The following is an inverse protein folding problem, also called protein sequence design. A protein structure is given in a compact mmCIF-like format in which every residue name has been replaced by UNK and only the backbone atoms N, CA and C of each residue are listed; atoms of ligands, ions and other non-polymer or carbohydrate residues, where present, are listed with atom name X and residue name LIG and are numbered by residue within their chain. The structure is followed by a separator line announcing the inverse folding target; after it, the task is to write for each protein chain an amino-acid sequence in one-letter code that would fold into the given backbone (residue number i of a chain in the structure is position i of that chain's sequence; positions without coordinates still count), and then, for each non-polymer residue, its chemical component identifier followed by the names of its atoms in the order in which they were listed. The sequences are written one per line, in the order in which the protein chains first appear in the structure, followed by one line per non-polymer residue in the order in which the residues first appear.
data_IF_678131057941
#
_entry.id   IF_678131057941
#
_cell.length_a   1.000
_cell.length_b   1.000
_cell.length_c   1.000
_cell.angle_alpha   90.00
_cell.angle_beta   90.00
_cell.angle_gamma   90.00
#
_symmetry.space_group_name_H-M   'P 1'
#
loop_
_entity.id
_entity.type
_entity.pdbx_description
1 polymer ?
#
# COMPACT_ATOMS: atom_id res chain seq x y z
N UNK A 1 -11.15 23.96 2.67
CA UNK A 1 -10.72 23.71 1.55
C UNK A 1 -9.99 22.74 0.95
N UNK A 2 -8.80 21.95 1.94
CA UNK A 2 -8.34 20.97 1.77
C UNK A 2 -9.00 19.54 1.39
N UNK A 3 -10.02 19.73 2.03
CA UNK A 3 -11.10 18.06 1.90
C UNK A 3 -11.46 18.40 0.59
N UNK A 4 -12.01 19.30 0.20
CA UNK A 4 -12.30 19.05 -1.58
C UNK A 4 -11.25 19.30 -2.49
N UNK A 5 -9.90 19.41 -2.35
CA UNK A 5 -8.83 18.99 -2.73
C UNK A 5 -8.29 17.83 -3.12
N UNK A 6 -8.67 16.64 -2.01
CA UNK A 6 -8.70 15.52 -1.72
C UNK A 6 -9.58 14.87 -2.36
N UNK A 7 -10.59 15.43 -2.87
CA UNK A 7 -11.96 15.05 -3.90
C UNK A 7 -12.93 14.19 -2.87
N UNK A 8 -13.05 15.02 -1.73
CA UNK A 8 -13.89 14.26 -0.60
C UNK A 8 -15.14 15.62 -0.58
N UNK A 9 -16.15 15.46 0.07
CA UNK A 9 -17.46 15.90 -0.56
C UNK A 9 -17.37 16.18 1.30
N UNK A 10 -17.89 17.36 1.85
CA UNK A 10 -18.24 18.11 3.20
C UNK A 10 -19.50 18.10 3.55
N UNK A 11 -20.51 17.92 4.38
CA UNK A 11 -21.69 18.47 4.70
C UNK A 11 -21.51 18.56 6.17
N UNK A 12 -22.38 19.23 6.46
CA UNK A 12 -22.81 19.71 7.58
C UNK A 12 -24.24 19.44 8.32
N UNK A 13 -23.99 18.78 9.21
CA UNK A 13 -25.49 17.89 10.09
C UNK A 13 -25.13 19.04 11.47
N UNK A 14 -26.31 19.49 11.96
CA UNK A 14 -26.85 20.18 12.78
C UNK A 14 -28.04 20.21 13.10
N UNK A 15 -27.89 19.99 14.88
CA UNK A 15 -29.29 20.49 15.51
C UNK A 15 -29.86 21.56 15.45
N UNK A 16 -29.51 23.04 14.97
CA UNK A 16 -29.38 24.96 14.91
C UNK A 16 -30.34 24.43 13.80
N UNK A 17 -30.55 25.71 13.93
CA UNK A 17 -32.04 26.46 12.61
C UNK A 17 -31.49 26.82 11.35
N UNK A 18 -31.82 26.85 10.59
CA UNK A 18 -31.48 26.73 8.69
C UNK A 18 -30.71 27.43 8.57
N UNK A 19 -31.44 29.31 8.77
CA UNK A 19 -30.74 30.41 8.69
C UNK A 19 -29.43 30.84 9.35
N UNK A 20 -29.31 30.34 10.96
CA UNK A 20 -27.85 30.63 11.69
C UNK A 20 -26.83 29.66 10.53
N UNK A 21 -27.03 28.22 10.96
CA UNK A 21 -26.25 27.75 9.79
C UNK A 21 -26.07 27.60 8.75
N UNK A 22 -26.66 27.82 7.35
CA UNK A 22 -26.37 28.79 6.55
C UNK A 22 -25.42 30.19 6.61
N UNK A 23 -25.97 31.02 7.82
CA UNK A 23 -25.27 32.33 7.50
C UNK A 23 -23.84 31.45 7.82
N UNK A 24 -23.49 30.93 9.02
CA UNK A 24 -22.20 30.72 9.27
C UNK A 24 -21.81 29.85 7.82
N UNK A 25 -22.15 28.54 7.51
CA UNK A 25 -21.52 27.96 5.83
C UNK A 25 -20.79 28.93 5.26
N UNK A 26 -21.98 30.14 4.89
CA UNK A 26 -21.37 31.15 4.04
C UNK A 26 -20.24 31.94 4.28
N UNK A 27 -20.07 32.26 5.85
CA UNK A 27 -18.92 33.11 6.15
C UNK A 27 -17.68 32.09 6.34
N UNK A 28 -17.88 30.63 6.32
CA UNK A 28 -16.62 29.95 6.37
C UNK A 28 -16.15 29.48 4.65
N UNK A 29 -17.18 30.22 3.88
CA UNK A 29 -16.85 29.87 2.54
C UNK A 29 -17.25 28.41 1.86
N UNK A 30 -18.25 27.68 2.71
CA UNK A 30 -18.65 26.14 2.32
C UNK A 30 -18.92 26.12 1.40
N UNK A 31 -19.13 25.30 0.55
CA UNK A 31 -19.19 24.83 -0.72
C UNK A 31 -21.15 24.33 -0.89
N UNK A 32 -21.29 24.73 -1.47
CA UNK A 32 -22.87 24.67 -1.64
C UNK A 32 -23.82 24.85 -0.36
N UNK A 33 -23.68 26.11 0.25
CA UNK A 33 -24.04 26.68 1.67
C UNK A 33 -25.40 26.66 1.42
N UNK A 34 -26.21 26.93 0.35
CA UNK A 34 -27.63 26.98 -0.34
C UNK A 34 -28.80 25.81 -0.70
N UNK A 35 -28.57 24.65 -0.66
CA UNK A 35 -28.23 23.36 -0.34
C UNK A 35 -29.04 23.17 0.81
N UNK A 36 -29.86 23.38 1.65
CA UNK A 36 -30.40 23.12 2.97
C UNK A 36 -31.71 22.40 2.64
N UNK A 37 -31.50 21.12 3.83
CA UNK A 37 -32.71 20.57 4.10
C UNK A 37 -33.13 20.28 5.56
N UNK A 38 -34.38 20.68 6.15
CA UNK A 38 -34.77 20.28 7.57
C UNK A 38 -35.14 18.70 7.90
N UNK A 39 -34.58 18.22 9.26
CA UNK A 39 -34.73 17.20 9.81
C UNK A 39 -36.44 16.20 9.22
N UNK A 40 -37.62 17.07 9.58
CA UNK A 40 -38.53 17.48 9.30
C UNK A 40 -39.09 16.81 7.80
N UNK A 41 -38.64 17.86 7.25
CA UNK A 41 -38.29 17.34 5.57
C UNK A 41 -38.11 16.01 5.27
N UNK A 42 -36.59 15.91 5.50
CA UNK A 42 -35.87 14.76 5.33
C UNK A 42 -36.51 13.05 5.55
N UNK A 43 -37.12 13.52 6.69
CA UNK A 43 -38.24 12.20 7.33
C UNK A 43 -39.26 11.80 6.62
N UNK A 44 -39.88 13.03 5.47
CA UNK A 44 -40.88 12.78 5.09
C UNK A 44 -41.16 12.39 3.93
N UNK A 45 -39.31 11.83 3.14
CA UNK A 45 -39.09 11.52 1.60
C UNK A 45 -38.93 10.01 1.71
N UNK A 46 -39.24 9.73 0.72
CA UNK A 46 -39.13 7.99 0.30
C UNK A 46 -38.08 7.84 -0.01
N UNK A 47 -37.41 6.14 -0.07
CA UNK A 47 -36.17 5.77 -0.11
C UNK A 47 -35.39 6.37 -1.27
N UNK A 48 -36.08 6.75 -2.20
CA UNK A 48 -35.31 6.93 -3.83
C UNK A 48 -34.96 8.77 -3.75
N UNK A 49 -36.28 9.48 -3.22
CA UNK A 49 -35.80 10.82 -3.23
C UNK A 49 -34.61 11.08 -1.74
N UNK A 50 -34.41 9.79 -0.79
CA UNK A 50 -33.72 10.52 -0.05
C UNK A 50 -32.48 10.30 -0.57
N UNK A 51 -32.11 9.07 -0.95
CA UNK A 51 -30.68 8.84 -1.73
C UNK A 51 -30.50 9.83 -2.46
N UNK A 52 -30.95 10.27 -3.53
CA UNK A 52 -31.03 11.43 -4.32
C UNK A 52 -30.20 12.79 -3.63
N UNK A 53 -31.40 13.32 -2.84
CA UNK A 53 -31.02 14.14 -1.72
C UNK A 53 -30.05 13.75 -0.65
N UNK A 54 -29.51 13.17 -0.39
CA UNK A 54 -28.00 13.07 0.55
C UNK A 54 -27.10 13.67 -0.43
N UNK A 55 -27.46 12.77 -1.45
CA UNK A 55 -25.96 13.23 -2.74
C UNK A 55 -25.64 14.92 -2.87
N UNK A 56 -26.48 15.38 -3.06
CA UNK A 56 -27.11 16.73 -3.72
C UNK A 56 -27.00 18.04 -2.85
N UNK A 57 -27.33 17.60 -1.12
CA UNK A 57 -27.52 18.54 0.04
C UNK A 57 -26.42 18.80 0.41
N UNK A 58 -25.69 19.69 0.44
CA UNK A 58 -24.85 19.87 1.83
C UNK A 58 -25.12 20.43 3.09
N UNK A 59 -26.26 20.99 3.12
CA UNK A 59 -26.40 21.49 4.89
C UNK A 59 -27.94 20.53 5.73
N UNK A 60 -28.02 20.18 6.56
CA UNK A 60 -28.56 19.32 7.28
C UNK A 60 -28.84 19.75 8.31
N UNK A 61 -30.29 20.61 8.86
CA UNK A 61 -30.58 21.68 9.88
C UNK A 61 -31.87 20.65 10.70
N UNK A 62 -32.02 21.64 11.62
CA UNK A 62 -32.70 20.92 13.12
C UNK A 62 -32.76 18.86 12.99
N UNK A 63 -31.65 18.92 12.93
CA UNK A 63 -31.09 17.40 12.63
C UNK A 63 -31.49 16.47 14.16
N UNK A 64 -32.81 15.63 14.25
CA UNK A 64 -32.56 14.78 15.55
C UNK A 64 -31.96 13.53 15.50
N UNK A 65 -31.31 12.74 16.16
CA UNK A 65 -30.66 11.24 16.11
C UNK A 65 -31.10 10.35 15.25
N UNK A 66 -32.43 10.28 15.22
CA UNK A 66 -32.59 9.96 13.67
C UNK A 66 -32.60 9.69 12.34
N UNK A 67 -32.91 11.23 12.33
CA UNK A 67 -32.50 11.61 11.15
C UNK A 67 -30.87 11.63 10.82
N UNK A 68 -30.09 12.14 11.93
CA UNK A 68 -28.50 12.34 11.28
C UNK A 68 -28.65 10.42 10.59
N UNK A 69 -28.89 9.62 11.56
CA UNK A 69 -28.93 7.86 11.38
C UNK A 69 -29.11 7.48 10.14
N UNK A 70 -30.85 8.38 9.67
CA UNK A 70 -30.95 8.07 8.07
C UNK A 70 -30.13 8.26 7.49
N UNK A 71 -29.57 9.72 7.25
CA UNK A 71 -27.91 10.40 6.02
C UNK A 71 -27.13 9.34 6.90
N UNK A 72 -27.04 8.99 7.43
CA UNK A 72 -25.52 8.21 7.31
C UNK A 72 -25.56 7.01 5.99
N UNK A 73 -26.93 6.21 6.79
CA UNK A 73 -27.27 5.06 5.93
C UNK A 73 -27.28 5.14 4.15
N UNK A 74 -28.34 5.96 4.38
CA UNK A 74 -28.85 6.66 3.33
C UNK A 74 -27.30 6.70 1.92
N UNK A 75 -26.31 7.34 2.79
CA UNK A 75 -25.30 7.87 2.02
C UNK A 75 -24.48 6.16 1.68
N UNK A 76 -24.09 5.11 2.95
CA UNK A 76 -23.53 3.91 2.86
C UNK A 76 -24.30 3.15 1.52
N UNK A 77 -25.85 3.85 1.20
CA UNK A 77 -26.80 2.19 0.39
C UNK A 77 -26.08 3.18 -0.56
N UNK A 78 -25.33 3.77 -1.13
CA UNK A 78 -24.76 4.86 -2.33
C UNK A 78 -23.47 4.65 -2.60
N UNK A 79 -23.15 3.47 -1.60
CA UNK A 79 -21.72 3.24 -2.12
C UNK A 79 -20.85 4.57 -1.38
N UNK A 80 -20.89 5.26 -0.44
CA UNK A 80 -20.00 6.02 -0.04
C UNK A 80 -19.36 5.89 1.58
N UNK A 81 -18.01 5.72 1.45
CA UNK A 81 -17.23 6.03 2.73
C UNK A 81 -17.74 7.02 3.72
N UNK A 82 -18.08 6.99 4.30
CA UNK A 82 -18.91 8.30 5.47
C UNK A 82 -17.75 8.00 6.79
N UNK A 83 -17.54 9.28 6.88
CA UNK A 83 -16.86 9.86 8.27
C UNK A 83 -17.74 10.93 8.85
N UNK A 84 -18.15 10.74 10.22
CA UNK A 84 -18.62 11.80 10.85
C UNK A 84 -18.05 11.71 11.92
N UNK A 85 -18.32 13.47 12.08
CA UNK A 85 -17.45 13.85 13.14
C UNK A 85 -18.79 14.01 14.28
N UNK A 86 -18.65 14.45 15.61
CA UNK A 86 -20.03 14.56 16.72
C UNK A 86 -19.54 14.53 18.03
N UNK A 87 -19.84 15.57 19.01
CA UNK A 87 -19.61 15.58 20.30
C UNK A 87 -20.72 15.24 21.40
N UNK A 88 -21.68 15.93 20.69
CA UNK A 88 -23.19 14.99 21.78
C UNK A 88 -23.80 13.53 21.89
N UNK A 89 -24.10 12.98 22.81
CA UNK A 89 -24.72 11.88 23.27
C UNK A 89 -25.68 11.88 22.21
N UNK A 90 -26.31 12.52 21.62
CA UNK A 90 -27.00 12.66 20.19
C UNK A 90 -26.74 11.79 19.30
N UNK A 91 -25.54 12.38 18.82
CA UNK A 91 -24.44 11.87 17.89
C UNK A 91 -23.88 10.45 17.94
N UNK A 92 -24.20 9.62 19.40
CA UNK A 92 -23.63 8.28 19.61
C UNK A 92 -23.96 7.27 18.41
N UNK A 93 -25.75 7.20 17.75
CA UNK A 93 -26.10 5.70 16.79
C UNK A 93 -25.52 6.40 15.67
N UNK A 94 -25.09 7.66 15.20
CA UNK A 94 -24.67 8.28 13.87
C UNK A 94 -23.17 8.13 13.86
N UNK A 95 -22.76 8.14 14.79
CA UNK A 95 -21.14 7.90 15.18
C UNK A 95 -20.40 6.55 14.87
N UNK A 96 -21.29 5.35 15.46
CA UNK A 96 -21.47 4.39 15.48
C UNK A 96 -21.63 3.80 14.28
N UNK A 97 -22.82 4.03 13.51
CA UNK A 97 -23.23 3.91 12.05
C UNK A 97 -22.25 4.05 10.83
N UNK A 98 -21.41 5.15 10.82
CA UNK A 98 -20.68 5.83 10.24
C UNK A 98 -19.64 4.43 9.59
N UNK A 99 -18.65 4.79 8.64
CA UNK A 99 -18.03 3.59 8.28
C UNK A 99 -16.43 4.18 9.63
N UNK A 100 -16.53 5.36 9.70
CA UNK A 100 -15.52 5.97 10.88
C UNK A 100 -15.78 7.21 11.95
N UNK A 101 -17.44 6.95 12.29
CA UNK A 101 -16.93 7.79 13.83
C UNK A 101 -15.73 8.46 14.20
N UNK A 102 -15.87 9.87 14.36
CA UNK A 102 -15.22 10.43 15.13
C UNK A 102 -15.47 11.83 16.22
N UNK A 103 -14.76 11.12 17.25
CA UNK A 103 -15.42 12.25 18.40
C UNK A 103 -14.10 13.62 18.63
N UNK A 104 -14.97 14.52 19.48
CA UNK A 104 -14.04 15.34 20.11
C UNK A 104 -13.44 15.30 21.61
N UNK A 105 -12.63 15.58 21.79
CA UNK A 105 -11.82 14.59 23.04
C UNK A 105 -12.44 16.49 24.22
N UNK A 106 -11.92 17.29 24.29
CA UNK A 106 -12.52 18.23 25.05
C UNK A 106 -13.87 18.33 25.21
N UNK A 107 -15.15 18.61 23.78
CA UNK A 107 -15.59 18.98 23.98
C UNK A 107 -16.77 17.81 23.82
N UNK A 108 -16.39 17.04 23.48
CA UNK A 108 -17.26 15.36 23.33
C UNK A 108 -17.54 14.65 24.52
N UNK A 109 -18.61 14.59 24.81
CA UNK A 109 -19.26 13.28 25.93
C UNK A 109 -18.63 12.32 26.03
N UNK A 110 -18.79 11.64 26.92
CA UNK A 110 -17.77 10.44 26.46
C UNK A 110 -18.80 9.33 26.30
N UNK A 111 -20.11 9.33 25.84
CA UNK A 111 -20.78 8.51 25.07
C UNK A 111 -20.42 8.77 23.77
N UNK A 112 -20.07 9.49 22.95
CA UNK A 112 -19.65 9.71 21.62
C UNK A 112 -18.23 9.77 21.68
N UNK A 113 -17.17 9.74 22.72
CA UNK A 113 -16.25 9.36 22.37
C UNK A 113 -16.17 7.62 22.38
N UNK A 114 -16.89 6.93 23.49
CA UNK A 114 -16.78 5.29 23.27
C UNK A 114 -17.89 4.78 22.02
N UNK A 115 -18.74 5.38 21.11
CA UNK A 115 -19.26 5.39 19.57
C UNK A 115 -18.70 5.55 18.76
N UNK A 116 -16.91 6.36 18.87
CA UNK A 116 -16.03 6.73 18.06
C UNK A 116 -15.16 5.79 17.43
N UNK A 117 -14.70 5.53 16.24
CA UNK A 117 -13.37 4.82 15.81
C UNK A 117 -12.29 5.55 16.16
N UNK A 118 -12.23 7.05 16.10
CA UNK A 118 -10.77 7.99 16.04
C UNK A 118 -11.56 8.95 17.47
N UNK A 119 -10.53 9.65 18.00
CA UNK A 119 -10.77 10.73 18.84
C UNK A 119 -10.00 12.03 17.98
N UNK A 120 -10.43 13.16 18.13
CA UNK A 120 -10.05 14.34 17.99
C UNK A 120 -8.87 14.83 19.42
N UNK A 121 -7.66 14.78 20.03
CA UNK A 121 -7.47 15.15 21.33
C UNK A 121 -7.43 16.65 21.33
N UNK A 122 -7.06 17.54 20.40
CA UNK A 122 -7.57 18.91 20.50
C UNK A 122 -8.50 19.62 19.90
N UNK A 123 -9.61 19.04 19.30
CA UNK A 123 -10.72 19.40 18.76
C UNK A 123 -10.43 19.97 17.52
N UNK A 124 -9.38 19.74 17.10
CA UNK A 124 -9.34 20.63 15.59
C UNK A 124 -9.21 19.62 14.41
N UNK A 125 -10.54 19.98 13.40
CA UNK A 125 -11.03 19.26 12.44
C UNK A 125 -9.52 18.85 11.49
N UNK A 126 -8.70 20.39 11.30
CA UNK A 126 -7.81 20.49 10.00
C UNK A 126 -6.72 19.50 10.31
N UNK A 127 -6.67 18.42 11.10
CA UNK A 127 -6.09 16.94 11.51
C UNK A 127 -6.34 16.34 10.99
N UNK A 128 -7.86 15.86 10.65
CA UNK A 128 -8.42 14.92 9.42
C UNK A 128 -8.04 14.84 8.69
N UNK A 129 -7.59 16.10 7.80
CA UNK A 129 -6.69 15.68 6.17
C UNK A 129 -5.45 15.13 6.55
N UNK A 130 -4.68 15.83 7.65
CA UNK A 130 -3.44 14.94 8.48
C UNK A 130 -3.67 13.10 8.49
N UNK A 131 -5.09 12.80 9.16
CA UNK A 131 -5.34 10.95 9.12
C UNK A 131 -5.94 10.69 7.86
N UNK A 132 -6.35 11.52 6.75
CA UNK A 132 -6.68 10.78 5.27
C UNK A 132 -5.43 11.02 4.62
N UNK A 133 -4.09 11.73 4.96
CA UNK A 133 -3.00 11.79 4.02
C UNK A 133 -2.60 10.36 4.53
N UNK A 134 -2.10 10.29 6.12
CA UNK A 134 -1.29 8.76 6.63
C UNK A 134 -2.23 7.67 6.29
N UNK A 135 -3.58 7.50 5.85
CA UNK A 135 -4.67 6.30 5.47
C UNK A 135 -4.25 6.16 4.31
N UNK A 136 -4.22 7.17 3.44
CA UNK A 136 -3.69 7.17 1.91
C UNK A 136 -2.47 6.32 1.63
N UNK A 137 -1.37 6.96 2.65
CA UNK A 137 -0.04 6.93 2.73
C UNK A 137 0.19 5.39 2.61
N UNK A 138 -0.51 4.99 3.87
CA UNK A 138 -0.71 3.40 4.64
C UNK A 138 -1.29 2.55 3.42
N UNK A 139 -2.22 2.97 2.84
CA UNK A 139 -2.80 1.45 2.30
C UNK A 139 -1.62 1.63 0.82
N UNK A 140 -1.31 2.91 0.30
CA UNK A 140 -0.13 2.77 -0.51
C UNK A 140 0.88 2.20 -0.70
N UNK A 141 1.50 2.01 0.97
CA UNK A 141 2.46 1.39 1.23
C UNK A 141 2.13 -0.41 1.25
N UNK A 142 1.35 -0.66 1.91
CA UNK A 142 0.66 -2.51 1.66
C UNK A 142 0.46 -2.68 0.69
N UNK A 143 0.08 -2.14 -0.24
CA UNK A 143 -0.45 -2.36 -1.88
C UNK A 143 1.16 -2.56 -2.62
N UNK A 144 2.17 -1.92 -2.19
CA UNK A 144 3.58 -1.73 -2.92
C UNK A 144 4.07 -2.86 -2.17
N UNK A 145 4.02 -3.56 -1.15
CA UNK A 145 4.62 -4.67 -0.03
C UNK A 145 3.65 -5.67 -0.76
N UNK A 146 2.71 -5.92 -0.87
CA UNK A 146 2.08 -6.77 -1.44
C UNK A 146 2.53 -7.73 -3.11
N UNK A 147 2.61 -6.54 -4.22
CA UNK A 147 2.85 -6.76 -4.94
C UNK A 147 4.62 -7.24 -4.96
N UNK A 148 5.03 -6.48 -3.98
CA UNK A 148 6.86 -7.42 -3.80
C UNK A 148 6.80 -8.82 -3.26
N UNK A 149 5.72 -8.90 -2.53
CA UNK A 149 5.94 -10.18 -2.27
C UNK A 149 5.30 -11.36 -2.69
N UNK A 150 4.57 -10.80 -3.56
CA UNK A 150 4.04 -11.77 -4.88
C UNK A 150 5.20 -12.01 -5.94
N UNK A 151 5.84 -10.63 -6.41
CA UNK A 151 7.11 -10.79 -7.54
C UNK A 151 8.11 -11.50 -7.06
N UNK A 152 8.52 -11.97 -5.03
CA UNK A 152 9.50 -12.33 -5.10
C UNK A 152 9.02 -13.98 -4.71
N UNK A 153 7.85 -14.53 -4.15
CA UNK A 153 8.01 -15.45 -4.02
C UNK A 153 7.90 -16.44 -4.99
N UNK A 154 7.29 -16.05 -6.52
CA UNK A 154 6.86 -17.06 -7.58
C UNK A 154 8.52 -17.27 -8.09
N UNK A 155 9.51 -16.77 -8.28
CA UNK A 155 10.80 -17.41 -8.25
C UNK A 155 11.59 -18.18 -7.10
N UNK A 156 11.24 -18.08 -6.48
CA UNK A 156 11.69 -19.20 -5.03
C UNK A 156 10.60 -20.31 -5.44
N UNK A 157 9.34 -20.16 -5.70
CA UNK A 157 8.57 -21.69 -5.98
C UNK A 157 8.90 -22.36 -6.89
N UNK A 158 9.61 -21.40 -7.80
CA UNK A 158 9.24 -22.16 -9.10
C UNK A 158 10.84 -22.51 -9.35
N UNK A 159 11.84 -22.22 -9.47
CA UNK A 159 13.62 -22.43 -8.71
C UNK A 159 13.58 -23.65 -7.91
N UNK A 160 12.33 -24.17 -6.81
CA UNK A 160 12.54 -25.18 -6.11
C UNK A 160 11.53 -26.26 -7.30
N UNK A 161 10.81 -26.01 -7.57
CA UNK A 161 9.74 -26.58 -8.07
C UNK A 161 10.16 -27.42 -9.71
N UNK A 162 11.00 -26.41 -10.22
CA UNK A 162 11.26 -26.40 -12.53
C UNK A 162 12.23 -27.73 -12.09
N UNK A 163 13.57 -27.80 -11.11
CA UNK A 163 14.31 -28.70 -11.20
C UNK A 163 13.93 -29.57 -11.24
N UNK A 164 12.95 -29.88 -9.72
CA UNK A 164 12.50 -31.32 -8.99
C UNK A 164 11.34 -32.19 -10.21
N UNK A 165 10.66 -31.23 -10.68
CA UNK A 165 9.47 -31.17 -11.82
C UNK A 165 10.03 -31.64 -12.67
N UNK A 166 11.15 -31.27 -13.42
CA UNK A 166 11.80 -32.07 -14.67
C UNK A 166 12.86 -33.11 -14.65
N UNK A 167 13.38 -33.41 -13.36
CA UNK A 167 13.88 -34.28 -13.27
C UNK A 167 15.76 -33.85 -13.34
N UNK A 168 15.89 -32.66 -13.21
CA UNK A 168 16.87 -31.70 -13.41
C UNK A 168 18.49 -32.37 -12.59
N UNK A 169 19.63 -32.32 -12.85
CA UNK A 169 20.93 -32.87 -12.02
C UNK A 169 20.86 -32.54 -10.92
N UNK A 170 20.34 -31.72 -10.59
CA UNK A 170 20.40 -31.28 -9.04
C UNK A 170 19.05 -30.42 -8.70
N UNK A 171 18.08 -31.49 -8.54
CA UNK A 171 16.55 -31.20 -8.57
C UNK A 171 16.37 -30.31 -7.00
N UNK A 172 17.09 -30.75 -5.68
CA UNK A 172 16.98 -30.01 -4.36
C UNK A 172 17.68 -28.89 -4.89
N UNK A 173 17.79 -27.95 -5.33
CA UNK A 173 18.80 -26.90 -5.55
C UNK A 173 19.03 -26.01 -3.79
N UNK A 174 17.70 -25.98 -3.57
CA UNK A 174 17.86 -25.19 -2.18
C UNK A 174 16.89 -26.18 -1.17
N UNK A 175 17.73 -26.24 -0.05
CA UNK A 175 16.99 -26.86 1.48
C UNK A 175 16.38 -25.93 2.25
N UNK A 176 15.66 -26.49 2.62
CA UNK A 176 14.85 -25.17 3.69
C UNK A 176 15.57 -24.27 4.28
N UNK A 177 16.73 -24.31 5.21
CA UNK A 177 17.47 -23.02 5.59
C UNK A 177 17.86 -22.01 4.57
N UNK A 178 17.71 -22.69 2.97
CA UNK A 178 18.25 -21.27 2.24
C UNK A 178 17.00 -20.68 2.23
N UNK A 179 15.57 -21.33 1.81
CA UNK A 179 14.19 -20.78 1.87
C UNK A 179 14.04 -19.54 3.26
N UNK A 180 14.02 -20.00 4.79
CA UNK A 180 14.57 -19.75 5.48
C UNK A 180 15.36 -18.31 5.79
N UNK A 181 16.47 -18.34 4.71
CA UNK A 181 17.26 -17.52 4.94
C UNK A 181 16.65 -16.25 4.06
N UNK A 182 16.12 -16.37 2.88
CA UNK A 182 15.04 -15.08 2.14
C UNK A 182 14.09 -14.89 2.54
N UNK A 183 13.61 -15.51 3.51
CA UNK A 183 12.15 -15.17 4.19
C UNK A 183 13.09 -13.79 5.36
N UNK A 184 14.15 -14.32 5.88
CA UNK A 184 14.94 -13.37 6.33
C UNK A 184 15.37 -12.43 6.38
N UNK A 185 15.51 -11.84 5.32
CA UNK A 185 15.65 -10.86 4.29
C UNK A 185 14.45 -10.05 3.79
N UNK A 186 13.46 -11.04 3.19
CA UNK A 186 12.59 -10.12 2.44
C UNK A 186 11.42 -10.34 3.37
N UNK A 187 10.95 -10.58 4.62
CA UNK A 187 10.07 -10.24 5.95
C UNK A 187 10.42 -8.30 6.38
N UNK A 188 11.46 -8.70 6.99
CA UNK A 188 11.85 -6.98 6.83
C UNK A 188 11.73 -5.72 5.94
N UNK A 189 11.98 -6.21 4.68
CA UNK A 189 11.62 -5.94 3.79
C UNK A 189 10.29 -5.34 3.30
N UNK A 190 9.65 -6.43 3.61
CA UNK A 190 7.95 -5.42 3.63
C UNK A 190 7.44 -5.04 4.82
N UNK A 191 7.57 -4.90 6.08
CA UNK A 191 7.28 -4.63 7.07
C UNK A 191 8.20 -3.40 7.49
N UNK A 192 9.42 -3.11 7.46
CA UNK A 192 9.80 -2.27 7.57
C UNK A 192 10.04 -0.80 6.39
N UNK A 193 10.88 -1.37 5.25
CA UNK A 193 10.86 -0.63 3.87
C UNK A 193 9.83 -0.31 3.68
N UNK A 194 8.73 -1.20 2.99
CA UNK A 194 7.66 -0.72 2.29
C UNK A 194 7.06 0.44 2.79
N UNK A 195 6.38 -0.29 4.44
CA UNK A 195 5.58 0.52 5.27
C UNK A 195 6.00 1.72 5.57
N UNK A 196 7.56 2.25 5.63
CA UNK A 196 7.99 3.47 6.29
C UNK A 196 8.33 3.96 4.95
N UNK A 197 7.95 3.60 3.68
CA UNK A 197 8.19 4.49 2.46
C UNK A 197 7.57 6.17 2.51
N UNK A 198 8.25 6.85 2.00
CA UNK A 198 7.66 8.68 1.96
C UNK A 198 6.20 8.55 1.37
N UNK A 199 5.37 9.68 2.01
CA UNK A 199 3.61 9.75 1.05
C UNK A 199 4.37 10.60 -0.42
N UNK A 200 3.96 9.87 -1.54
CA UNK A 200 4.06 10.37 -2.75
C UNK A 200 3.29 11.81 -2.97
N UNK A 201 4.07 12.58 -3.60
CA UNK A 201 3.02 14.37 -3.75
C UNK A 201 2.25 14.65 -4.18
N UNK A 202 1.53 13.99 -5.03
CA UNK A 202 -0.06 13.62 -5.63
C UNK A 202 -0.87 12.97 -4.81
N UNK A 203 -0.57 12.06 -3.61
CA UNK A 203 -1.21 11.59 -3.01
C UNK A 203 -2.92 12.11 -2.21
N UNK A 204 -2.66 13.65 -2.17
CA UNK A 204 -4.15 14.14 -1.98
C UNK A 204 -4.57 15.60 -2.88
N UNK A 205 -4.15 14.79 -3.76
CA UNK A 205 -4.95 15.52 -5.20
C UNK A 205 -5.90 14.24 -5.82
N UNK A 206 -5.37 13.00 -5.85
CA UNK A 206 -6.13 12.05 -6.06
C UNK A 206 -7.58 11.75 -5.42
N UNK A 207 -8.48 11.16 -6.57
CA UNK A 207 -9.86 11.18 -5.58
C UNK A 207 -10.12 9.91 -5.00
N UNK A 208 -10.72 9.59 -3.84
CA UNK A 208 -10.65 8.43 -3.03
C UNK A 208 -10.89 7.26 -3.72
N UNK A 209 -10.21 6.25 -3.75
CA UNK A 209 -10.58 5.02 -4.02
C UNK A 209 -12.04 4.11 -3.85
N UNK A 210 -12.41 3.60 -5.29
CA UNK A 210 -13.60 2.82 -4.73
C UNK A 210 -13.54 1.93 -3.97
N UNK A 211 -14.74 1.36 -2.87
CA UNK A 211 -14.87 0.26 -2.16
C UNK A 211 -14.33 -0.84 -2.97
N UNK A 212 -15.19 -1.35 -3.91
CA UNK A 212 -14.33 -2.54 -4.80
C UNK A 212 -13.08 -2.70 -5.20
N UNK A 213 -12.22 -1.69 -5.11
CA UNK A 213 -10.96 -1.25 -5.46
C UNK A 213 -10.11 -2.59 -4.43
N UNK A 214 -10.15 -3.83 -4.92
CA UNK A 214 -9.08 -4.79 -3.89
C UNK A 214 -7.22 -4.75 -4.34
N UNK A 215 -6.37 -5.10 -3.50
CA UNK A 215 -5.04 -5.39 -3.09
C UNK A 215 -4.90 -5.86 -4.55
N UNK A 216 -5.82 -6.75 -5.09
CA UNK A 216 -5.58 -7.72 -6.07
C UNK A 216 -5.83 -7.38 -7.48
N UNK A 217 -5.82 -6.41 -7.95
CA UNK A 217 -5.94 -5.72 -9.21
C UNK A 217 -5.70 -6.73 -10.19
N UNK A 218 -6.03 -7.35 -11.09
CA UNK A 218 -5.55 -7.69 -12.24
C UNK A 218 -4.24 -7.28 -12.78
N UNK A 219 -4.54 -5.66 -13.41
CA UNK A 219 -3.67 -5.06 -13.68
C UNK A 219 -1.98 -5.16 -12.81
N UNK A 220 -2.44 -5.07 -11.87
CA UNK A 220 -0.83 -5.08 -10.22
C UNK A 220 -0.69 -6.10 -10.28
N UNK A 221 -1.81 -7.11 -10.30
CA UNK A 221 -0.92 -8.63 -9.78
C UNK A 221 -0.14 -9.44 -11.04
N UNK A 222 -0.73 -8.80 -12.52
CA UNK A 222 -0.11 -9.51 -13.74
C UNK A 222 1.59 -9.00 -13.87
N UNK A 223 1.60 -7.46 -13.69
CA UNK A 223 2.91 -6.86 -13.47
C UNK A 223 3.40 -7.40 -12.54
N UNK A 224 3.39 -8.24 -11.32
CA UNK A 224 4.00 -8.52 -10.70
C UNK A 224 4.27 -9.98 -10.25
N UNK A 225 3.43 -10.45 -10.85
CA UNK A 225 3.43 -12.28 -12.20
C UNK A 225 4.80 -12.22 -12.69
N UNK A 226 4.64 -10.85 -14.15
CA UNK A 226 5.72 -10.51 -14.92
C UNK A 226 7.37 -10.83 -14.43
N UNK A 227 7.26 -9.84 -13.48
CA UNK A 227 8.32 -9.56 -12.49
C UNK A 227 9.10 -10.91 -11.82
N UNK A 228 8.20 -11.45 -11.39
CA UNK A 228 8.66 -12.81 -10.95
C UNK A 228 9.02 -13.71 -12.02
N UNK A 229 8.32 -14.15 -13.12
CA UNK A 229 8.18 -14.89 -13.96
C UNK A 229 9.84 -14.74 -14.55
N UNK A 230 10.43 -13.22 -14.68
CA UNK A 230 11.94 -13.08 -15.42
C UNK A 230 12.59 -12.92 -14.37
N UNK A 231 12.76 -12.94 -12.99
CA UNK A 231 13.30 -13.23 -12.17
C UNK A 231 13.60 -15.01 -12.24
N UNK A 232 12.69 -15.74 -12.48
CA UNK A 232 12.52 -17.04 -12.10
C UNK A 232 13.92 -17.58 -13.67
N UNK A 233 13.28 -16.85 -14.77
CA UNK A 233 13.88 -17.48 -15.96
C UNK A 233 15.53 -16.88 -15.54
N UNK A 234 15.71 -15.69 -15.02
CA UNK A 234 17.40 -15.55 -14.83
C UNK A 234 17.70 -16.35 -13.74
N UNK A 235 17.09 -17.26 -12.80
CA UNK A 235 17.71 -17.94 -11.97
C UNK A 235 18.57 -19.25 -12.22
N UNK A 236 17.08 -19.90 -13.41
CA UNK A 236 16.50 -21.20 -14.00
C UNK A 236 17.87 -20.92 -15.02
N UNK A 237 17.86 -19.72 -15.99
CA UNK A 237 18.93 -19.85 -16.84
C UNK A 237 20.80 -20.03 -16.04
N UNK A 238 20.85 -19.36 -14.86
CA UNK A 238 22.45 -18.95 -14.09
C UNK A 238 22.55 -21.00 -13.74
N UNK A 239 21.32 -21.26 -13.13
CA UNK A 239 21.65 -22.92 -12.99
C UNK A 239 21.87 -23.55 -14.06
N UNK A 240 21.03 -23.83 -15.57
CA UNK A 240 21.71 -24.42 -16.20
C UNK A 240 22.55 -23.93 -17.13
N UNK A 241 22.90 -23.14 -17.14
CA UNK A 241 24.65 -22.37 -17.22
C UNK A 241 25.43 -23.19 -16.18
N UNK A 242 25.33 -23.03 -15.43
CA UNK A 242 26.14 -23.23 -14.09
C UNK A 242 26.50 -25.01 -14.81
N UNK A 243 25.36 -25.82 -14.55
CA UNK A 243 25.48 -27.11 -15.04
C UNK A 243 26.64 -27.15 -16.48
N UNK A 244 25.84 -26.55 -17.23
CA UNK A 244 26.54 -27.00 -18.31
C UNK A 244 28.08 -26.46 -18.62
N UNK A 245 28.56 -25.69 -17.87
CA UNK A 245 30.60 -25.39 -17.26
C UNK A 245 30.48 -26.50 -16.07
N UNK A 246 29.81 -27.87 -16.28
CA UNK A 246 30.56 -28.62 -15.69
C UNK A 246 30.54 -28.07 -13.83
N UNK A 247 29.79 -26.82 -13.42
CA UNK A 247 30.15 -27.10 -12.04
C UNK A 247 29.32 -27.91 -10.86
N UNK A 248 30.08 -28.08 -9.87
CA UNK A 248 29.11 -29.09 -8.89
C UNK A 248 27.83 -28.60 -8.04
N UNK A 249 27.32 -29.32 -7.48
CA UNK A 249 25.86 -28.55 -6.33
C UNK A 249 26.13 -27.44 -5.51
N UNK A 250 27.46 -26.99 -5.30
CA UNK A 250 27.65 -26.14 -4.01
C UNK A 250 27.99 -24.89 -4.82
N UNK A 251 28.41 -24.94 -5.94
CA UNK A 251 28.50 -23.79 -6.88
C UNK A 251 27.30 -23.38 -7.43
N UNK A 252 26.97 -24.40 -8.48
CA UNK A 252 25.71 -24.31 -8.89
C UNK A 252 24.25 -23.23 -8.38
N UNK A 253 24.21 -24.10 -6.56
CA UNK A 253 23.13 -23.37 -5.46
C UNK A 253 23.68 -22.35 -5.33
N UNK A 254 25.04 -21.94 -5.06
CA UNK A 254 25.72 -20.24 -4.86
C UNK A 254 25.22 -19.18 -5.89
N UNK A 255 25.79 -20.02 -7.18
CA UNK A 255 25.65 -18.70 -8.09
C UNK A 255 23.91 -18.57 -8.03
N UNK A 256 22.87 -19.66 -7.69
CA UNK A 256 21.58 -19.56 -8.04
C UNK A 256 21.16 -18.88 -7.16
N UNK A 257 21.20 -18.91 -5.98
CA UNK A 257 20.97 -18.06 -4.82
C UNK A 257 21.37 -17.07 -4.31
N UNK A 258 22.58 -16.19 -5.05
CA UNK A 258 23.36 -14.96 -5.43
C UNK A 258 22.76 -14.44 -6.10
N UNK A 259 21.93 -14.72 -7.65
CA UNK A 259 21.34 -14.30 -8.45
C UNK A 259 19.69 -13.46 -7.82
N UNK A 260 19.10 -14.82 -7.00
CA UNK A 260 18.16 -14.12 -6.30
C UNK A 260 18.49 -13.15 -4.91
N UNK A 261 19.19 -12.83 -4.69
CA UNK A 261 19.36 -11.95 -3.47
C UNK A 261 19.82 -10.53 -4.39
N UNK A 262 20.72 -10.66 -5.16
CA UNK A 262 20.82 -9.42 -6.30
C UNK A 262 19.39 -8.85 -7.01
N UNK A 263 18.68 -9.72 -7.56
CA UNK A 263 17.20 -9.51 -7.91
C UNK A 263 16.25 -9.22 -6.99
N UNK A 264 16.19 -9.92 -5.61
CA UNK A 264 15.65 -9.04 -4.61
C UNK A 264 15.88 -7.82 -3.94
N UNK A 265 17.37 -7.32 -4.13
CA UNK A 265 18.04 -6.10 -4.08
C UNK A 265 17.29 -4.81 -5.32
N UNK A 266 17.43 -5.41 -6.09
CA UNK A 266 17.09 -4.38 -7.48
C UNK A 266 15.76 -4.30 -7.25
N UNK A 267 14.64 -5.21 -7.04
CA UNK A 267 13.54 -5.70 -7.00
C UNK A 267 12.88 -4.39 -6.31
N UNK A 268 13.66 -4.62 -4.70
CA UNK A 268 13.20 -3.86 -4.14
C UNK A 268 13.29 -2.21 -4.01
N UNK A 269 14.27 -1.67 -5.20
CA UNK A 269 14.88 -0.37 -5.24
C UNK A 269 13.48 -0.25 -6.13
N UNK A 270 13.13 -1.07 -6.86
CA UNK A 270 12.35 -0.89 -8.12
C UNK A 270 10.85 -0.31 -7.61
N UNK A 271 10.46 -1.20 -7.07
CA UNK A 271 8.97 -1.47 -6.35
C UNK A 271 9.03 -0.40 -5.65
N UNK A 272 9.86 0.97 -4.97
CA UNK A 272 9.37 1.66 -4.12
C UNK A 272 8.73 2.81 -4.95
N UNK A 273 8.47 2.53 -5.98
CA UNK A 273 7.20 3.76 -6.87
C UNK A 273 7.01 2.63 -8.03
N UNK A 274 5.81 2.55 -8.37
CA UNK A 274 5.09 1.77 -9.74
C UNK A 274 4.51 3.09 -10.42
N UNK A 275 4.83 4.47 -10.47
CA UNK A 275 5.22 5.32 -11.08
C UNK A 275 6.41 6.10 -11.13
N UNK A 276 7.10 6.74 -10.43
CA UNK A 276 8.43 7.17 -10.69
C UNK A 276 9.33 6.47 -10.67
N UNK A 277 10.43 7.23 -11.11
CA UNK A 277 11.71 5.58 -11.74
C UNK A 277 12.49 5.82 -10.86
N UNK A 278 13.43 4.65 -10.91
CA UNK A 278 15.01 4.98 -9.69
C UNK A 278 15.10 5.73 -9.00
N UNK A 279 15.72 6.38 -10.26
CA UNK A 279 16.64 8.10 -10.14
C UNK A 279 15.56 8.64 -9.30
N UNK A 280 14.66 8.86 -9.07
CA UNK A 280 13.43 10.24 -8.72
C UNK A 280 13.53 9.28 -7.28
N UNK A 281 13.31 8.19 -7.30
CA UNK A 281 13.08 7.55 -5.54
C UNK A 281 14.17 7.40 -4.83
N UNK A 282 15.14 7.34 -5.23
CA UNK A 282 16.56 7.07 -4.82
C UNK A 282 16.82 8.79 -3.58
N UNK A 283 16.02 9.48 -4.59
CA UNK A 283 16.12 10.77 -3.87
C UNK A 283 15.48 10.76 -2.42
N UNK A 284 14.27 9.99 -2.34
CA UNK A 284 13.64 10.11 -1.22
C UNK A 284 14.09 9.70 -0.16
N UNK A 285 13.98 10.53 0.73
CA UNK A 285 14.67 9.90 2.56
C UNK A 285 14.00 8.50 3.35
N UNK A 286 14.46 7.65 2.79
CA UNK A 286 14.03 6.26 3.22
C UNK A 286 15.87 5.78 3.69
N UNK A 287 16.20 6.31 5.01
CA UNK A 287 17.61 5.10 5.05
C UNK A 287 17.60 4.01 5.55
N UNK A 288 16.35 3.66 5.98
CA UNK A 288 16.28 2.19 6.12
C UNK A 288 16.35 1.37 4.82
N UNK A 289 16.52 1.60 3.63
CA UNK A 289 16.80 0.77 2.30
C UNK A 289 18.20 0.79 2.78
N UNK A 290 19.01 1.60 2.74
CA UNK A 290 20.84 2.13 2.47
C UNK A 290 20.98 0.93 3.47
N UNK A 291 20.24 0.96 4.88
CA UNK A 291 20.63 -0.02 5.80
C UNK A 291 20.24 -1.22 6.10
N UNK A 292 19.43 -1.67 4.90
CA UNK A 292 18.96 -3.11 4.50
C UNK A 292 19.61 -3.71 3.69
N UNK A 293 19.84 -2.90 2.71
CA UNK A 293 21.07 -3.31 1.51
C UNK A 293 22.30 -3.55 2.19
N UNK A 294 22.70 -2.66 2.86
CA UNK A 294 24.15 -2.81 3.54
C UNK A 294 24.21 -4.23 4.32
N UNK A 295 22.77 -4.49 5.28
CA UNK A 295 22.89 -5.33 5.87
C UNK A 295 23.02 -6.86 5.41
N UNK A 296 22.21 -6.75 4.30
CA UNK A 296 21.56 -8.19 3.29
C UNK A 296 23.37 -8.41 2.68
N UNK A 297 23.86 -6.76 2.02
CA UNK A 297 24.87 -7.77 1.37
C UNK A 297 26.16 -7.99 2.48
N UNK A 298 26.38 -7.93 3.78
CA UNK A 298 27.28 -7.60 4.70
C UNK A 298 26.56 -9.84 4.91
N UNK A 299 25.66 -9.64 5.05
CA UNK A 299 25.11 -11.14 5.58
C UNK A 299 25.71 -12.51 4.49
N UNK A 300 25.30 -11.95 2.99
CA UNK A 300 25.54 -12.53 1.98
C UNK A 300 27.19 -12.74 1.82
N UNK A 301 27.67 -11.53 2.23
CA UNK A 301 29.35 -11.75 1.90
C UNK A 301 29.84 -12.96 2.96
N UNK A 302 29.43 -12.65 4.47
CA UNK A 302 29.55 -13.66 5.37
C UNK A 302 29.26 -14.77 4.82
N UNK A 303 28.36 -15.22 4.84
CA UNK A 303 27.62 -16.27 4.48
C UNK A 303 28.87 -17.05 2.97
N UNK A 304 29.26 -16.80 2.00
CA UNK A 304 30.05 -16.99 0.79
C UNK A 304 31.24 -17.19 1.57
N UNK A 305 31.77 -16.26 2.36
CA UNK A 305 33.47 -16.15 2.62
C UNK A 305 33.36 -16.69 4.15
N UNK A 306 32.78 -16.75 4.80
CA UNK A 306 33.11 -17.12 6.23
C UNK A 306 32.91 -19.04 6.33
N UNK A 307 33.95 -19.31 6.40
CA UNK A 307 34.04 -20.78 5.91
C UNK A 307 32.92 -22.00 6.79
N UNK A 308 32.66 -21.52 8.36
CA UNK A 308 32.08 -22.37 8.95
C UNK A 308 30.62 -22.33 8.28
N UNK A 309 30.11 -21.03 7.95
CA UNK A 309 28.75 -20.29 7.47
C UNK A 309 28.47 -20.93 6.11
N UNK A 310 29.25 -21.08 5.54
CA UNK A 310 29.58 -21.72 3.76
C UNK A 310 29.74 -23.02 3.85
N UNK A 311 29.71 -23.89 4.71
CA UNK A 311 30.07 -25.12 5.04
C UNK A 311 28.45 -25.46 5.43
N UNK A 312 27.97 -24.69 6.17
CA UNK A 312 26.59 -25.20 7.43
C UNK A 312 25.57 -25.05 5.74
N UNK A 313 25.81 -23.96 4.96
CA UNK A 313 24.65 -23.82 4.23
C UNK A 313 25.34 -24.41 2.67
N UNK A 314 26.29 -25.38 2.56
CA UNK A 314 26.49 -25.90 1.57
C UNK A 314 27.10 -25.38 0.19
N UNK A 315 27.63 -24.00 0.37
CA UNK A 315 27.85 -23.03 -0.61
C UNK A 315 29.30 -23.19 -0.57
N UNK A 316 29.56 -22.61 -1.76
CA UNK A 316 30.90 -22.34 -2.13
C UNK A 316 31.32 -20.95 -2.40
N UNK A 317 32.82 -20.49 -2.32
CA UNK A 317 33.86 -19.63 -2.69
C UNK A 317 33.53 -19.34 -4.30
N UNK A 318 32.66 -18.01 -4.42
CA UNK A 318 32.71 -17.55 -5.66
C UNK A 318 33.58 -16.76 -6.59
N UNK A 319 34.25 -17.22 -7.58
CA UNK A 319 35.22 -16.52 -8.00
C UNK A 319 34.66 -14.69 -8.65
N UNK A 320 35.79 -13.80 -8.81
CA UNK A 320 34.84 -12.51 -9.43
C UNK A 320 34.13 -12.66 -10.70
N UNK A 321 34.82 -13.56 -11.43
CA UNK A 321 33.65 -13.96 -12.84
C UNK A 321 32.17 -14.40 -12.66
N UNK A 322 32.31 -15.27 -11.65
CA UNK A 322 30.86 -15.58 -11.09
C UNK A 322 30.03 -14.59 -10.63
N UNK A 323 30.69 -13.92 -9.71
CA UNK A 323 30.14 -13.17 -8.90
C UNK A 323 29.82 -11.69 -9.83
N UNK A 324 30.19 -11.07 -10.65
CA UNK A 324 29.88 -10.71 -12.36
C UNK A 324 28.92 -10.51 -12.89
N UNK A 325 28.50 -12.07 -12.98
CA UNK A 325 27.57 -12.91 -13.85
C UNK A 325 26.30 -12.98 -13.25
N UNK A 326 26.67 -13.47 -11.74
CA UNK A 326 25.05 -13.22 -10.47
C UNK A 326 24.62 -12.00 -10.86
N UNK A 327 25.67 -10.91 -10.74
CA UNK A 327 24.95 -9.21 -10.61
C UNK A 327 24.21 -9.07 -11.90
N UNK A 328 25.41 -8.92 -12.99
CA UNK A 328 24.30 -8.80 -14.15
C UNK A 328 23.37 -9.59 -14.80
N UNK A 329 22.99 -10.90 -14.44
CA UNK A 329 21.51 -11.70 -14.40
C UNK A 329 20.67 -11.15 -13.57
N UNK A 330 20.76 -11.51 -12.07
CA UNK A 330 19.97 -10.51 -11.40
C UNK A 330 19.72 -9.34 -11.58
N UNK A 331 20.57 -7.88 -12.11
CA UNK A 331 20.30 -7.29 -12.37
C UNK A 331 19.23 -7.22 -13.95
N UNK A 332 19.63 -7.44 -14.94
CA UNK A 332 18.71 -7.72 -15.99
C UNK A 332 17.50 -8.08 -15.83
N UNK A 333 17.41 -9.12 -15.34
CA UNK A 333 16.47 -10.06 -14.84
C UNK A 333 14.97 -8.85 -14.21
N UNK A 334 15.36 -7.86 -13.76
CA UNK A 334 14.49 -6.81 -13.08
C UNK A 334 14.41 -5.22 -13.66
N UNK A 335 15.69 -4.92 -14.67
CA UNK A 335 15.36 -4.01 -14.85
C UNK A 335 14.34 -3.37 -16.14
N UNK A 336 13.96 -4.39 -16.82
CA UNK A 336 13.13 -4.04 -17.80
C UNK A 336 12.14 -3.34 -17.20
N UNK A 337 11.72 -3.24 -16.01
CA UNK A 337 10.64 -2.83 -15.36
C UNK A 337 10.48 -1.29 -15.64
N UNK A 338 11.84 -0.82 -15.53
CA UNK A 338 12.30 0.92 -15.58
C UNK A 338 12.31 1.07 -16.71
N UNK A 339 12.24 0.60 -17.73
CA UNK A 339 11.98 0.97 -19.09
C UNK A 339 10.01 1.10 -19.31
N UNK A 340 9.49 0.02 -18.89
CA UNK A 340 7.81 -0.13 -18.57
C UNK A 340 7.48 0.84 -17.96
N UNK A 341 7.84 1.45 -16.91
CA UNK A 341 7.43 2.84 -16.15
C UNK A 341 8.10 3.96 -17.09
N UNK A 342 8.82 3.69 -17.62
CA UNK A 342 9.61 5.03 -18.54
C UNK A 342 8.19 5.59 -19.54
N UNK A 343 8.12 3.83 -19.98
CA UNK A 343 6.79 4.26 -21.76
C UNK A 343 5.43 4.77 -20.89
N UNK A 344 5.10 4.37 -19.72
CA UNK A 344 3.96 4.32 -19.49
C UNK A 344 4.11 5.73 -18.96
N UNK A 345 4.80 6.42 -18.42
CA UNK A 345 4.89 8.39 -17.88
C UNK A 345 4.57 8.53 -19.68
N UNK A 346 5.92 8.31 -20.22
CA UNK A 346 5.15 8.82 -21.81
C UNK A 346 3.81 9.03 -22.25
N UNK A 347 3.23 7.79 -21.99
CA UNK A 347 1.91 8.03 -22.13
C UNK A 347 0.45 8.61 -21.42
N UNK A 348 0.78 8.89 -20.61
CA UNK A 348 0.08 9.35 -19.12
C UNK A 348 0.22 11.05 -20.01
N UNK A 349 1.31 11.79 -20.39
CA UNK A 349 1.65 12.89 -20.71
C UNK A 349 2.11 13.22 -19.44
N UNK A 350 2.55 12.86 -18.42
CA UNK A 350 3.24 13.66 -17.09
C UNK A 350 4.42 13.41 -17.20
#
# INVERSE_FOLDING_TARGET
NDFYKAGLAVKIITGDNAETTTAIAKQVGFRGYDKSITGDELMKLNEADLQNCVMTTSVFSRMFPEAKLKIINALKAQGQIVAMTGDGVNDGPALKAAHIGIAMWKKGTEIAKQAASLILLEDDLSKMVDAIAMGRRIYTNLKKAIQYIISIHIPIILTVFIPLALGWIYPNIFSPLHIIFLELIMGPTCSIIYENEPMEANIMVQKPRPLSATFFNWKELTTSILQGMLITVGTLFVYRYSVYQGYDEALTRTMTFTVLIVANIFLTLINRSFHYSLWTTLKYKNDMIVMMILITLLIVGVLLYVKPLTRFFQFETLSVLQLLICLAIGFVSVSWFEFWKYFKRKKSGI
#
